data_IF_070094082864
#
_entry.id   IF_070094082864
#
_cell.length_a   1.000
_cell.length_b   1.000
_cell.length_c   1.000
_cell.angle_alpha   90.00
_cell.angle_beta   90.00
_cell.angle_gamma   90.00
#
_symmetry.space_group_name_H-M   'P 1'
#
loop_
_entity.id
_entity.type
_entity.pdbx_description
1 polymer ?
#
# COMPACT_ATOMS: atom_id res chain seq x y z
N UNK A 1 38.78 7.42 -22.04
CA UNK A 1 39.80 6.45 -21.12
C UNK A 1 39.26 5.76 -20.24
N UNK A 2 38.95 4.68 -19.56
CA UNK A 2 38.59 3.85 -18.77
C UNK A 2 39.91 4.82 -17.28
N UNK A 3 39.21 5.11 -16.81
CA UNK A 3 39.90 5.54 -15.38
C UNK A 3 40.35 4.62 -14.51
N UNK A 4 42.05 5.05 -14.34
CA UNK A 4 42.86 3.91 -13.47
C UNK A 4 41.82 3.66 -12.12
N UNK A 5 41.81 1.93 -11.27
CA UNK A 5 40.73 1.48 -10.74
C UNK A 5 39.49 0.90 -10.92
N UNK A 6 39.05 2.06 -11.78
CA UNK A 6 37.29 1.66 -12.16
C UNK A 6 37.26 0.04 -11.73
N UNK A 7 37.89 -0.76 -12.85
CA UNK A 7 37.83 -2.15 -12.96
C UNK A 7 37.98 -2.72 -11.56
N UNK A 8 39.04 -2.38 -10.50
CA UNK A 8 39.14 -2.47 -9.07
C UNK A 8 38.18 -2.38 -8.50
N UNK A 9 37.95 -1.41 -8.38
CA UNK A 9 36.50 -0.88 -7.58
C UNK A 9 35.10 -1.62 -7.82
N UNK A 10 34.61 -2.01 -9.45
CA UNK A 10 33.67 -3.10 -9.85
C UNK A 10 33.61 -3.97 -9.43
N UNK A 11 35.15 -4.87 -8.59
CA UNK A 11 35.04 -6.06 -8.22
C UNK A 11 34.77 -6.33 -6.61
N UNK A 12 35.76 -4.77 -5.83
CA UNK A 12 35.42 -4.63 -5.02
C UNK A 12 33.91 -4.66 -4.42
N UNK A 13 33.20 -4.07 -5.49
CA UNK A 13 31.56 -3.75 -5.25
C UNK A 13 30.97 -5.00 -5.67
N UNK A 14 31.21 -5.69 -6.22
CA UNK A 14 30.87 -7.33 -6.58
C UNK A 14 30.73 -8.38 -5.58
N UNK A 15 32.06 -7.84 -4.57
CA UNK A 15 32.46 -9.10 -3.50
C UNK A 15 31.62 -8.98 -2.21
N UNK A 16 30.79 -7.59 -2.61
CA UNK A 16 30.42 -6.57 -1.31
C UNK A 16 31.52 -5.94 -0.56
N UNK A 17 32.58 -6.08 -0.95
CA UNK A 17 33.50 -4.79 -0.14
C UNK A 17 33.15 -3.20 -0.35
N UNK A 18 32.22 -3.09 0.26
CA UNK A 18 31.36 -1.69 0.06
C UNK A 18 32.43 -0.98 0.48
N UNK A 19 32.76 -0.57 1.68
CA UNK A 19 34.17 0.80 1.96
C UNK A 19 35.22 0.41 1.25
N UNK A 20 35.58 -0.32 0.76
CA UNK A 20 36.85 -0.45 -0.43
C UNK A 20 36.70 -0.01 -1.76
N UNK A 21 35.46 -0.33 -2.30
CA UNK A 21 34.56 -0.01 -3.66
C UNK A 21 34.39 1.66 -3.06
N UNK A 22 33.84 1.79 -2.09
CA UNK A 22 33.12 3.64 -1.97
C UNK A 22 34.68 4.30 -2.64
N UNK A 23 35.88 4.48 -1.47
CA UNK A 23 36.69 5.14 -1.44
C UNK A 23 37.78 4.75 -3.19
N UNK A 24 37.50 3.38 -3.50
CA UNK A 24 38.36 3.38 -4.98
C UNK A 24 37.26 4.15 -6.34
N UNK A 25 35.88 4.08 -6.10
CA UNK A 25 35.06 4.96 -6.86
C UNK A 25 35.17 6.33 -6.47
N UNK A 26 35.50 6.95 -5.28
CA UNK A 26 35.56 7.89 -4.75
C UNK A 26 37.02 8.48 -5.50
N UNK A 27 37.90 8.12 -5.64
CA UNK A 27 38.63 8.45 -6.35
C UNK A 27 39.13 8.13 -8.05
N UNK A 28 38.08 7.51 -8.43
CA UNK A 28 37.92 7.80 -9.79
C UNK A 28 36.86 8.80 -10.36
N UNK A 29 36.34 9.25 -9.51
CA UNK A 29 35.75 10.24 -9.87
C UNK A 29 36.01 11.42 -9.05
N UNK A 30 37.18 11.97 -8.63
CA UNK A 30 37.85 13.13 -8.25
C UNK A 30 39.14 13.08 -9.45
N UNK A 31 39.48 12.19 -10.32
CA UNK A 31 39.99 11.76 -11.82
C UNK A 31 39.40 12.30 -12.92
N UNK A 32 38.00 11.97 -13.12
CA UNK A 32 37.19 12.14 -14.05
C UNK A 32 35.55 12.35 -13.52
N UNK A 33 35.65 13.22 -13.00
CA UNK A 33 34.16 13.98 -12.37
C UNK A 33 33.08 13.70 -13.29
N UNK A 34 33.16 13.23 -14.64
CA UNK A 34 32.36 13.11 -15.81
C UNK A 34 31.76 11.58 -16.22
N UNK A 35 32.47 10.52 -15.70
CA UNK A 35 32.61 9.42 -15.47
C UNK A 35 31.49 8.66 -15.24
N UNK A 36 30.46 8.66 -16.25
CA UNK A 36 28.90 8.40 -15.30
C UNK A 36 29.05 6.81 -15.25
N UNK A 37 29.88 5.85 -15.39
CA UNK A 37 29.56 4.06 -14.70
C UNK A 37 30.43 4.37 -13.69
N UNK A 38 31.42 5.73 -13.10
CA UNK A 38 31.61 5.34 -11.45
C UNK A 38 30.33 5.77 -10.63
N UNK A 39 29.74 6.94 -11.05
CA UNK A 39 28.69 7.15 -10.65
C UNK A 39 27.65 6.72 -10.31
N UNK A 40 27.12 5.46 -10.86
CA UNK A 40 26.30 4.54 -10.93
C UNK A 40 26.60 3.39 -10.49
N UNK A 41 27.98 2.40 -10.45
CA UNK A 41 28.85 1.75 -9.58
C UNK A 41 28.16 2.42 -7.90
N UNK A 42 28.76 3.99 -7.77
CA UNK A 42 28.81 4.38 -6.50
C UNK A 42 27.63 4.82 -5.62
N UNK A 43 25.72 4.68 -6.20
CA UNK A 43 24.95 4.88 -6.01
C UNK A 43 24.48 3.21 -5.45
N UNK A 44 25.14 1.96 -6.02
CA UNK A 44 25.06 0.73 -5.59
C UNK A 44 25.90 0.58 -4.23
N UNK A 45 26.76 1.30 -3.74
CA UNK A 45 27.78 0.89 -2.55
C UNK A 45 27.54 2.14 -1.82
N UNK A 46 26.78 2.99 -1.81
CA UNK A 46 26.35 4.00 -0.52
C UNK A 46 25.43 3.11 -0.07
N UNK A 47 24.99 3.77 1.48
CA UNK A 47 23.68 3.25 2.29
C UNK A 47 22.31 4.69 2.30
N UNK A 48 23.11 5.25 1.80
CA UNK A 48 22.57 6.93 2.20
C UNK A 48 21.48 7.00 1.07
N UNK A 49 20.02 6.77 0.94
CA UNK A 49 19.40 7.03 -0.23
C UNK A 49 19.36 8.64 -0.68
N UNK A 50 19.45 9.49 0.30
CA UNK A 50 19.91 10.53 -0.37
C UNK A 50 20.53 10.78 -1.31
N UNK A 51 22.01 10.56 -1.26
CA UNK A 51 23.27 10.37 -1.63
C UNK A 51 23.42 9.10 -2.89
N UNK A 52 22.63 8.58 -2.32
CA UNK A 52 22.60 7.16 -3.56
C UNK A 52 21.53 8.15 -4.87
N UNK A 53 20.48 9.08 -4.97
CA UNK A 53 19.91 9.17 -6.00
C UNK A 53 20.46 10.81 -6.34
N UNK A 54 21.01 11.11 -5.92
CA UNK A 54 22.71 12.31 -6.13
C UNK A 54 23.09 11.91 -7.27
N UNK A 55 23.63 10.71 -7.17
CA UNK A 55 24.64 9.49 -7.56
C UNK A 55 23.93 9.30 -8.77
N UNK A 56 22.81 8.95 -9.10
CA UNK A 56 21.79 8.30 -9.61
C UNK A 56 21.32 9.44 -10.92
N UNK A 57 20.83 10.82 -10.54
CA UNK A 57 20.51 12.13 -11.30
C UNK A 57 22.08 12.49 -12.13
N UNK A 58 23.29 12.78 -11.35
CA UNK A 58 24.25 13.01 -11.85
C UNK A 58 24.56 11.64 -12.98
N UNK A 59 24.56 10.24 -12.99
CA UNK A 59 24.47 9.71 -14.49
C UNK A 59 23.33 10.29 -15.14
N UNK A 60 22.17 10.59 -14.80
CA UNK A 60 21.24 10.87 -16.19
C UNK A 60 21.61 11.93 -16.59
N UNK A 61 22.24 12.99 -15.84
CA UNK A 61 22.65 14.10 -16.35
C UNK A 61 23.59 14.27 -17.55
N UNK A 62 24.69 13.07 -17.26
CA UNK A 62 25.90 12.92 -18.09
C UNK A 62 25.45 11.72 -18.73
N UNK A 63 24.69 10.99 -18.96
CA UNK A 63 23.88 9.84 -19.28
C UNK A 63 22.86 9.90 -19.66
N UNK A 64 21.67 10.50 -20.36
CA UNK A 64 20.39 10.74 -20.09
C UNK A 64 19.38 9.11 -20.72
N UNK A 65 19.93 8.71 -21.77
CA UNK A 65 19.67 7.19 -21.72
C UNK A 65 20.02 6.23 -21.29
N UNK A 66 20.92 6.37 -20.04
CA UNK A 66 20.94 5.59 -18.70
C UNK A 66 19.42 5.08 -17.96
N UNK A 67 19.40 3.32 -18.81
CA UNK A 67 18.10 2.62 -18.58
C UNK A 67 18.35 2.34 -17.29
N UNK A 68 19.71 1.82 -16.46
CA UNK A 68 20.24 1.85 -15.27
C UNK A 68 19.39 2.68 -14.05
N UNK A 69 20.32 4.25 -14.44
CA UNK A 69 20.20 5.24 -13.17
C UNK A 69 18.46 5.98 -13.40
N UNK A 70 18.05 5.57 -14.79
CA UNK A 70 16.86 6.01 -14.38
C UNK A 70 15.68 4.83 -13.52
N UNK A 71 16.23 3.61 -13.62
CA UNK A 71 15.57 2.10 -13.12
C UNK A 71 15.87 2.29 -11.55
N UNK A 72 17.06 2.54 -10.75
CA UNK A 72 17.48 3.03 -10.08
C UNK A 72 16.77 4.54 -9.15
N UNK A 73 16.74 5.67 -10.16
CA UNK A 73 15.75 6.15 -8.99
C UNK A 73 14.02 5.65 -9.34
N UNK A 74 13.36 5.27 -9.77
CA UNK A 74 12.28 4.59 -9.89
C UNK A 74 12.11 3.73 -8.48
N UNK A 75 13.42 2.60 -8.39
CA UNK A 75 13.21 2.28 -7.24
C UNK A 75 13.42 2.89 -5.79
N UNK A 76 14.17 4.26 -5.89
CA UNK A 76 14.45 4.94 -5.11
C UNK A 76 13.54 5.69 -4.52
N UNK A 77 12.49 6.54 -5.94
CA UNK A 77 10.97 6.81 -5.81
C UNK A 77 10.50 5.30 -4.91
N UNK A 78 10.29 4.65 -4.97
CA UNK A 78 9.67 3.83 -4.39
C UNK A 78 9.55 3.22 -3.18
N UNK A 79 11.27 3.70 -2.68
CA UNK A 79 12.20 3.81 -1.32
C UNK A 79 11.58 4.62 -0.31
N UNK A 80 11.77 5.73 -1.39
CA UNK A 80 11.05 7.17 -0.45
C UNK A 80 9.86 7.49 -0.29
N UNK A 81 9.06 6.84 -1.20
CA UNK A 81 7.74 7.13 -0.85
C UNK A 81 7.05 5.58 0.24
N UNK A 82 8.00 5.49 0.81
CA UNK A 82 8.25 4.70 2.19
C UNK A 82 8.04 6.00 3.63
N UNK A 83 8.54 7.32 2.54
CA UNK A 83 8.06 8.40 3.96
C UNK A 83 7.82 9.77 2.77
N UNK A 84 6.63 9.89 2.74
CA UNK A 84 5.60 11.32 2.57
C UNK A 84 5.51 11.51 0.89
N UNK A 85 4.12 11.72 0.71
CA UNK A 85 3.65 11.81 -0.59
C UNK A 85 3.52 10.81 -1.75
N UNK A 86 2.60 10.39 -1.46
CA UNK A 86 1.83 9.39 -2.71
C UNK A 86 1.39 10.23 -3.94
N UNK A 87 2.47 10.58 -5.04
CA UNK A 87 1.98 10.36 -5.98
C UNK A 87 0.63 10.00 -6.51
N UNK A 88 -0.80 10.25 -7.14
CA UNK A 88 -2.24 9.93 -7.10
C UNK A 88 -2.34 9.62 -8.48
N UNK A 89 -2.36 8.18 -8.78
CA UNK A 89 -2.97 7.16 -9.85
C UNK A 89 -4.30 7.90 -10.19
N UNK A 90 -5.16 7.11 -10.70
CA UNK A 90 -6.56 7.87 -10.87
C UNK A 90 -7.39 6.62 -10.36
N UNK A 91 -6.73 5.46 -9.48
CA UNK A 91 -7.97 4.68 -8.92
C UNK A 91 -8.02 5.00 -7.58
N UNK A 92 -9.10 4.60 -7.16
CA UNK A 92 -9.52 4.68 -5.95
C UNK A 92 -8.90 4.09 -4.62
N UNK A 93 -8.50 5.04 -4.13
CA UNK A 93 -7.37 4.37 -2.92
C UNK A 93 -7.92 2.18 -2.16
N UNK A 94 -7.10 1.89 -2.04
CA UNK A 94 -7.64 0.38 -1.50
C UNK A 94 -7.66 0.60 0.00
N UNK A 95 -8.00 -0.35 1.26
CA UNK A 95 -8.02 -0.22 2.53
C UNK A 95 -6.80 0.26 2.85
N UNK A 96 -5.58 -0.50 2.39
CA UNK A 96 -4.10 -0.68 2.96
C UNK A 96 -3.69 0.75 3.13
N UNK A 97 -3.86 1.77 1.85
CA UNK A 97 -3.49 2.77 1.51
C UNK A 97 -4.31 4.17 2.76
N UNK A 98 -5.44 3.76 3.16
CA UNK A 98 -6.07 4.67 4.17
C UNK A 98 -5.41 4.14 5.51
N UNK A 99 -5.23 2.63 5.86
CA UNK A 99 -4.92 2.59 7.30
C UNK A 99 -2.77 3.69 7.19
N UNK A 100 -1.95 3.57 6.06
CA UNK A 100 -1.12 4.11 5.98
C UNK A 100 -0.90 5.55 5.97
N UNK A 101 -1.66 5.72 5.27
CA UNK A 101 -2.08 7.61 5.00
C UNK A 101 -2.51 8.12 6.19
N UNK A 102 -3.45 7.32 6.86
CA UNK A 102 -4.17 8.08 8.38
C UNK A 102 -3.22 7.47 9.63
N UNK A 103 -1.62 6.67 9.69
CA UNK A 103 -0.98 6.67 10.86
C UNK A 103 -1.68 5.57 11.90
N UNK A 104 -2.80 4.95 10.94
CA UNK A 104 -3.33 3.51 11.38
C UNK A 104 -2.00 2.02 11.75
N UNK A 105 -1.48 2.34 10.77
CA UNK A 105 -0.85 1.19 10.22
C UNK A 105 0.93 1.68 9.95
N UNK A 106 1.88 1.22 9.64
CA UNK A 106 2.88 1.32 9.11
C UNK A 106 2.90 0.94 7.35
N UNK A 107 3.79 1.56 6.49
CA UNK A 107 4.01 0.75 5.56
C UNK A 107 4.67 -1.22 5.14
N UNK A 108 5.45 -0.95 6.31
CA UNK A 108 6.07 -2.07 6.46
C UNK A 108 5.19 -3.32 6.97
N UNK A 109 4.12 -2.84 7.58
CA UNK A 109 3.18 -3.92 8.05
C UNK A 109 1.68 -3.69 7.67
N UNK A 110 1.62 -3.60 6.33
CA UNK A 110 0.74 -3.70 5.50
C UNK A 110 1.35 -4.42 4.37
N UNK A 111 2.51 -4.24 4.16
CA UNK A 111 3.32 -5.58 3.14
C UNK A 111 3.53 -6.71 3.97
N UNK A 112 3.33 -6.52 5.05
CA UNK A 112 3.70 -7.89 6.12
C UNK A 112 2.38 -9.05 5.81
N UNK A 113 1.55 -7.91 6.00
CA UNK A 113 0.17 -8.55 5.75
C UNK A 113 -0.01 -8.76 4.89
N UNK A 114 0.03 -8.27 3.47
CA UNK A 114 0.14 -8.82 2.39
C UNK A 114 0.71 -9.97 1.70
N UNK A 115 1.82 -9.74 2.16
CA UNK A 115 2.61 -10.68 1.49
C UNK A 115 2.38 -12.30 2.67
N UNK A 116 1.91 -12.41 4.16
CA UNK A 116 0.88 -13.44 4.91
C UNK A 116 -0.13 -13.68 3.84
N UNK A 117 -1.18 -12.77 3.50
CA UNK A 117 -2.30 -12.90 2.99
C UNK A 117 -1.98 -13.80 0.93
N UNK A 118 -1.00 -13.50 0.76
CA UNK A 118 -0.70 -13.97 0.01
C UNK A 118 0.25 -15.28 -0.47
N UNK A 119 0.91 -15.76 0.82
CA UNK A 119 1.23 -17.29 1.28
C UNK A 119 -0.60 -18.18 1.18
N UNK A 120 -1.32 -17.61 1.73
CA UNK A 120 -2.70 -18.41 1.80
C UNK A 120 -3.00 -19.20 0.50
N UNK A 121 -2.81 -18.00 -0.32
CA UNK A 121 -3.25 -18.60 -1.14
C UNK A 121 -2.29 -19.13 -2.30
N UNK A 122 -1.43 -19.21 -1.57
CA UNK A 122 -0.81 -20.09 -2.71
C UNK A 122 -0.45 -22.24 -1.84
N UNK A 123 -1.38 -21.46 -0.34
CA UNK A 123 -1.34 -22.69 0.28
C UNK A 123 -3.30 -23.64 -0.35
N UNK A 124 -3.71 -22.95 -0.99
CA UNK A 124 -4.86 -23.18 -1.49
C UNK A 124 -6.08 -23.34 -0.28
N UNK A 125 -5.87 -22.02 1.09
CA UNK A 125 -6.89 -22.19 1.90
C UNK A 125 -7.47 -20.33 1.49
N UNK A 126 -8.41 -20.60 1.73
CA UNK A 126 -9.23 -19.39 1.61
C UNK A 126 -8.48 -17.74 1.86
N UNK A 127 -7.52 -16.78 1.63
CA UNK A 127 -6.82 -16.18 2.27
C UNK A 127 -7.10 -15.02 3.28
N UNK A 128 -7.15 -15.00 5.15
CA UNK A 128 -8.16 -13.78 5.18
C UNK A 128 -7.97 -13.11 5.04
N UNK A 129 -8.77 -12.30 5.33
CA UNK A 129 -8.92 -10.30 5.19
C UNK A 129 -8.09 -9.37 5.46
N UNK A 130 -7.73 -8.65 4.62
CA UNK A 130 -6.13 -8.03 5.25
C UNK A 130 -6.63 -7.27 6.46
N UNK A 131 -7.55 -7.00 7.08
CA UNK A 131 -8.63 -6.17 8.07
C UNK A 131 -8.12 -7.23 9.56
N UNK A 132 -8.27 -8.86 8.97
CA UNK A 132 -8.02 -9.42 10.08
C UNK A 132 -6.65 -9.68 10.14
N UNK A 133 -6.03 -9.95 9.23
CA UNK A 133 -4.55 -10.34 10.17
C UNK A 133 -3.78 -9.30 10.48
N UNK A 134 -3.96 -7.54 10.20
CA UNK A 134 -3.62 -6.50 10.95
C UNK A 134 -4.51 -6.26 12.59
N UNK A 135 -5.52 -7.08 12.31
CA UNK A 135 -6.27 -7.17 13.76
C UNK A 135 -5.68 -8.31 14.85
N UNK A 136 -5.61 -9.59 14.07
CA UNK A 136 -4.60 -10.88 15.00
C UNK A 136 -3.34 -9.98 15.20
N UNK A 137 -2.98 -9.28 14.20
CA UNK A 137 -1.15 -9.30 14.70
C UNK A 137 -1.49 -7.83 16.21
N UNK A 138 -2.74 -7.25 16.29
CA UNK A 138 -2.65 -6.05 16.87
C UNK A 138 -1.85 -4.91 15.99
N UNK A 139 -1.57 -4.81 14.82
CA UNK A 139 -1.16 -3.57 14.19
C UNK A 139 -2.29 -2.54 13.66
N UNK A 140 -3.75 -2.97 14.18
CA UNK A 140 -4.31 -1.67 13.75
C UNK A 140 -5.82 -2.26 14.84
N UNK A 141 -6.13 -1.11 15.12
CA UNK A 141 -7.20 -1.38 16.66
C UNK A 141 -8.98 -1.68 15.51
N UNK A 142 -9.71 -2.03 16.40
CA UNK A 142 -11.29 -2.31 15.74
C UNK A 142 -11.62 -1.02 15.11
N UNK A 143 -11.56 0.13 16.13
CA UNK A 143 -11.91 1.69 15.46
C UNK A 143 -11.02 2.20 14.57
N UNK A 144 -9.57 1.86 14.57
CA UNK A 144 -8.83 2.18 13.35
C UNK A 144 -9.03 1.56 12.03
N UNK A 145 -9.49 0.50 12.15
CA UNK A 145 -9.77 -0.49 11.16
C UNK A 145 -11.37 0.24 10.09
N UNK A 146 -12.12 0.21 11.08
CA UNK A 146 -13.53 0.87 10.89
C UNK A 146 -13.60 2.25 10.17
N UNK A 147 -12.76 2.93 10.71
CA UNK A 147 -12.36 4.33 10.46
C UNK A 147 -11.58 4.65 8.79
N UNK A 148 -10.94 3.76 8.64
CA UNK A 148 -9.67 3.62 7.35
C UNK A 148 -11.00 3.05 6.28
N UNK A 149 -11.84 2.30 6.61
CA UNK A 149 -12.72 1.37 5.94
C UNK A 149 -14.35 2.76 5.84
N UNK A 150 -14.27 3.23 6.37
CA UNK A 150 -15.37 4.75 6.30
C UNK A 150 -14.63 5.74 5.30
N UNK A 151 -13.50 6.07 5.70
CA UNK A 151 -12.78 6.88 4.64
C UNK A 151 -13.14 6.33 3.14
N UNK A 152 -12.52 5.29 3.16
CA UNK A 152 -12.49 4.31 1.83
C UNK A 152 -13.65 4.48 1.33
N UNK A 153 -14.96 4.09 2.26
CA UNK A 153 -16.40 4.06 1.19
C UNK A 153 -16.83 5.74 1.30
N UNK A 154 -16.47 6.47 1.58
CA UNK A 154 -16.87 7.84 1.21
C UNK A 154 -16.13 9.00 0.30
N UNK A 155 -15.05 8.22 -0.22
CA UNK A 155 -14.17 8.72 -1.13
C UNK A 155 -14.61 7.70 -2.47
N UNK A 156 -15.08 6.30 -2.14
CA UNK A 156 -15.94 5.76 -3.35
C UNK A 156 -17.57 6.14 -3.42
N UNK A 157 -18.18 6.67 -3.01
CA UNK A 157 -18.99 7.23 -2.91
C UNK A 157 -19.20 8.86 -3.57
N UNK A 158 -18.50 9.71 -3.09
CA UNK A 158 -18.32 10.89 -3.07
C UNK A 158 -17.46 11.70 -3.98
N UNK A 159 -16.29 10.82 -4.64
CA UNK A 159 -15.52 11.11 -5.38
C UNK A 159 -15.27 10.90 -6.81
N UNK A 160 -14.56 11.54 -7.35
CA UNK A 160 -14.54 11.73 -9.05
C UNK A 160 -14.22 9.91 -9.54
N UNK A 161 -14.15 9.22 -8.92
CA UNK A 161 -14.26 7.69 -9.64
C UNK A 161 -15.34 6.88 -8.50
N UNK A 162 -16.67 7.64 -8.48
CA UNK A 162 -17.20 6.83 -7.80
C UNK A 162 -17.87 5.97 -8.45
N UNK A 163 -18.23 4.35 -8.23
CA UNK A 163 -18.84 3.21 -8.48
C UNK A 163 -19.61 2.91 -7.73
N UNK A 164 -20.68 2.20 -8.80
CA UNK A 164 -22.08 1.65 -8.03
C UNK A 164 -21.31 0.74 -6.87
N UNK A 165 -22.42 0.85 -5.74
CA UNK A 165 -22.29 0.38 -4.34
C UNK A 165 -22.66 -1.51 -4.42
N UNK A 166 -21.47 -2.25 -4.41
CA UNK A 166 -20.99 -3.22 -4.18
C UNK A 166 -21.38 -4.13 -2.84
N UNK A 167 -21.23 -3.86 -1.54
CA UNK A 167 -21.40 -4.27 -0.34
C UNK A 167 -22.67 -3.76 0.38
N UNK A 168 -23.22 -4.49 1.44
CA UNK A 168 -24.12 -4.23 2.33
C UNK A 168 -24.42 -2.78 2.54
N UNK A 169 -22.93 -2.52 3.43
CA UNK A 169 -22.65 -0.88 3.96
C UNK A 169 -22.43 0.32 3.39
N UNK A 170 -22.55 -0.31 1.80
CA UNK A 170 -22.59 0.90 0.84
C UNK A 170 -24.03 1.14 0.35
N UNK A 171 -24.77 0.36 0.08
CA UNK A 171 -26.29 0.38 0.05
C UNK A 171 -26.98 1.47 0.90
N UNK A 172 -26.73 0.93 2.35
CA UNK A 172 -27.56 1.28 3.49
C UNK A 172 -26.69 2.63 3.54
N UNK A 173 -25.81 3.34 3.05
CA UNK A 173 -25.11 4.88 3.01
C UNK A 173 -25.99 5.50 2.08
N UNK A 174 -25.20 4.92 1.03
CA UNK A 174 -26.03 5.46 -0.24
C UNK A 174 -28.04 5.89 -0.60
N UNK A 175 -28.79 4.74 0.18
CA UNK A 175 -30.05 4.95 0.27
C UNK A 175 -30.19 5.40 1.44
N UNK A 176 -29.48 6.28 2.12
CA UNK A 176 -29.82 7.33 3.34
C UNK A 176 -30.24 6.66 4.50
N UNK A 177 -30.38 5.09 4.63
CA UNK A 177 -30.94 4.34 5.95
C UNK A 177 -30.05 4.25 6.87
N UNK A 178 -28.40 4.64 6.85
CA UNK A 178 -28.32 4.41 7.49
C UNK A 178 -26.67 5.85 7.51
N UNK A 179 -26.35 6.55 8.72
CA UNK A 179 -25.35 7.19 8.53
C UNK A 179 -24.01 6.64 8.33
N UNK A 180 -22.79 7.46 7.64
CA UNK A 180 -21.56 6.52 8.03
C UNK A 180 -21.21 6.53 9.35
N UNK A 181 -21.51 7.81 9.88
CA UNK A 181 -20.84 6.98 11.45
C UNK A 181 -21.68 6.02 11.95
N UNK A 182 -22.39 5.64 12.17
CA UNK A 182 -23.60 4.79 12.56
C UNK A 182 -23.13 3.23 12.08
N UNK A 183 -22.85 3.47 10.85
CA UNK A 183 -22.15 2.50 10.10
C UNK A 183 -20.67 1.70 10.57
N UNK A 184 -19.70 3.04 10.64
CA UNK A 184 -18.60 2.97 11.37
C UNK A 184 -18.96 2.24 13.04
N UNK A 185 -19.76 2.79 13.76
CA UNK A 185 -19.52 2.18 14.83
C UNK A 185 -20.09 0.49 14.57
N UNK A 186 -21.02 0.56 13.97
CA UNK A 186 -21.68 -1.19 13.61
C UNK A 186 -20.20 -1.86 13.31
N UNK A 187 -19.32 -1.73 12.38
CA UNK A 187 -18.40 -2.20 11.99
C UNK A 187 -17.51 -2.42 13.02
N UNK A 188 -17.07 -1.71 13.97
CA UNK A 188 -16.24 -1.55 15.06
C UNK A 188 -16.99 -2.35 15.85
N UNK A 189 -18.08 -2.77 16.26
CA UNK A 189 -18.85 -3.85 17.07
C UNK A 189 -18.50 -4.94 16.49
N UNK A 190 -18.64 -4.81 15.50
CA UNK A 190 -18.56 -6.49 14.52
C UNK A 190 -17.23 -7.20 14.47
N UNK A 191 -16.24 -6.17 14.57
CA UNK A 191 -15.15 -6.57 14.81
C UNK A 191 -14.19 -7.12 16.02
N UNK A 192 -14.78 -6.20 17.22
CA UNK A 192 -14.26 -6.41 18.57
C UNK A 192 -15.35 -7.53 18.75
N UNK A 193 -16.71 -8.37 18.56
CA UNK A 193 -17.48 -9.74 19.04
C UNK A 193 -16.67 -10.50 18.42
N UNK A 194 -16.04 -10.40 16.86
CA UNK A 194 -15.34 -11.30 16.64
C UNK A 194 -13.53 -11.65 17.09
N UNK A 195 -13.38 -10.55 17.48
CA UNK A 195 -11.76 -10.81 18.67
C UNK A 195 -12.61 -11.55 19.71
N UNK A 196 -13.39 -11.69 20.21
CA UNK A 196 -13.83 -12.75 21.29
C UNK A 196 -14.59 -13.65 20.85
N UNK A 197 -14.21 -14.50 19.61
CA UNK A 197 -14.73 -15.67 19.19
C UNK A 197 -16.17 -15.66 18.58
N UNK A 198 -16.55 -14.40 18.68
CA UNK A 198 -18.34 -14.60 17.97
C UNK A 198 -18.45 -13.58 16.91
N UNK A 199 -18.79 -14.52 16.01
CA UNK A 199 -18.70 -13.84 14.80
C UNK A 199 -20.39 -13.66 14.30
N UNK A 200 -21.00 -12.14 14.26
CA UNK A 200 -22.11 -11.87 14.10
C UNK A 200 -22.53 -11.24 12.58
N UNK A 201 -23.64 -11.17 12.19
CA UNK A 201 -23.62 -11.06 10.47
C UNK A 201 -23.75 -8.95 10.80
N UNK A 202 -23.33 -8.37 9.85
CA UNK A 202 -23.76 -6.94 9.89
C UNK A 202 -24.71 -6.56 9.92
N UNK A 203 -25.90 -7.26 8.98
CA UNK A 203 -27.23 -6.70 8.93
C UNK A 203 -27.95 -6.90 10.60
N UNK A 204 -27.39 -8.04 10.97
CA UNK A 204 -28.22 -8.68 12.15
C UNK A 204 -28.08 -7.86 13.45
N UNK A 205 -26.67 -7.37 13.29
CA UNK A 205 -25.96 -6.24 14.43
C UNK A 205 -26.65 -5.25 13.66
N UNK A 206 -27.17 -4.45 12.80
CA UNK A 206 -27.40 -2.93 12.92
C UNK A 206 -28.53 -3.17 12.69
N UNK A 207 -29.83 -4.36 12.96
CA UNK A 207 -30.95 -4.71 13.70
C UNK A 207 -30.66 -4.82 15.38
N UNK A 208 -29.85 -5.29 15.82
CA UNK A 208 -29.82 -5.29 17.13
C UNK A 208 -29.35 -4.28 18.10
N UNK A 209 -28.98 -3.49 17.24
CA UNK A 209 -28.27 -2.20 17.67
C UNK A 209 -29.30 -0.99 17.46
N UNK A 210 -30.65 -1.34 16.64
CA UNK A 210 -31.34 -0.55 16.55
C UNK A 210 -31.03 0.58 15.42
N UNK A 211 -29.90 0.57 15.04
CA UNK A 211 -29.68 1.59 13.96
C UNK A 211 -30.85 1.51 12.90
N UNK A 212 -31.14 0.42 12.47
CA UNK A 212 -32.74 -0.25 11.25
C UNK A 212 -33.33 -1.00 11.69
N UNK A 213 -34.14 -0.91 11.05
CA UNK A 213 -35.64 -2.26 10.63
C UNK A 213 -35.09 -3.18 9.59
N UNK A 214 -35.08 -5.01 10.37
CA UNK A 214 -35.17 -5.79 9.65
C UNK A 214 -35.35 -5.85 8.14
N UNK A 215 -36.85 -5.23 8.15
CA UNK A 215 -37.50 -5.03 6.50
C UNK A 215 -36.10 -4.11 5.76
N UNK A 216 -35.86 -2.82 6.08
CA UNK A 216 -34.48 -2.25 5.24
C UNK A 216 -33.75 -3.06 4.95
N UNK A 217 -32.81 -4.01 5.56
CA UNK A 217 -31.79 -4.81 5.73
C UNK A 217 -32.21 -5.83 4.73
N UNK A 218 -33.24 -6.56 4.34
CA UNK A 218 -33.90 -7.36 3.57
C UNK A 218 -33.93 -7.13 2.36
N UNK A 219 -34.21 -6.02 2.01
CA UNK A 219 -34.69 -5.02 0.55
C UNK A 219 -33.28 -4.60 0.34
N UNK A 220 -32.52 -4.23 0.42
CA UNK A 220 -31.11 -3.54 0.67
C UNK A 220 -30.12 -4.85 0.26
N UNK A 221 -30.52 -6.44 0.88
CA UNK A 221 -29.68 -7.41 0.50
C UNK A 221 -30.22 -8.13 -1.21
N UNK A 222 -31.62 -7.91 -1.53
CA UNK A 222 -32.27 -8.06 -2.63
C UNK A 222 -31.83 -7.48 -3.56
N UNK A 223 -31.17 -6.24 -2.87
CA UNK A 223 -31.07 -4.82 -4.28
C UNK A 223 -29.72 -5.51 -4.73
N UNK A 224 -28.74 -5.94 -3.90
CA UNK A 224 -27.47 -6.20 -3.84
C UNK A 224 -27.25 -7.45 -5.14
N UNK A 225 -28.01 -8.49 -4.35
CA UNK A 225 -27.89 -9.83 -5.07
C UNK A 225 -28.66 -9.69 -6.81
N UNK A 226 -29.40 -9.09 -7.25
CA UNK A 226 -30.21 -8.01 -8.56
C UNK A 226 -28.74 -7.54 -9.02
N UNK A 227 -28.36 -6.98 -8.67
CA UNK A 227 -26.99 -6.02 -9.52
C UNK A 227 -25.89 -6.79 -9.27
N UNK A 228 -25.52 -7.87 -8.48
CA UNK A 228 -24.48 -8.45 -8.93
C UNK A 228 -24.88 -9.68 -9.69
N UNK A 229 -25.65 -9.86 -10.04
CA UNK A 229 -26.45 -11.40 -10.95
C UNK A 229 -26.66 -10.44 -12.56
N UNK A 230 -26.51 -8.69 -12.63
CA UNK A 230 -26.44 -7.85 -13.77
C UNK A 230 -25.01 -7.83 -13.76
N UNK A 231 -24.30 -7.94 -13.34
CA UNK A 231 -22.79 -7.53 -13.29
C UNK A 231 -22.08 -8.53 -14.30
N UNK A 232 -22.48 -9.79 -13.75
CA UNK A 232 -21.73 -11.52 -13.75
C UNK A 232 -22.28 -11.81 -15.41
N UNK A 233 -23.21 -11.21 -16.17
CA UNK A 233 -24.06 -11.25 -17.54
C UNK A 233 -23.72 -10.49 -18.17
N UNK A 234 -23.02 -9.66 -18.27
CA UNK A 234 -22.49 -8.52 -19.01
C UNK A 234 -20.72 -8.99 -19.50
#
# INVERSE_FOLDING_TARGET
MEPNNFRTAVQCAQRGYRTRAYQLLSQVLREDPTYAPAWLWLSGVVDDPIRQRECLERVLYLDPQCTHARSGLAFLGDAEHGSTVIDRGPNPWKLGDYLVEYQFITLAQLHEALAKQQTYRYTGKTPPMLGQILLDRRWVTPHGLATALMLQQQEQLLGRYARPPMRLGEYLVTSGHITIERLASALARQLELRQQGTSVRLGTLLVREQYMKATVVEEMLLTQEKQRRHQHAA
#
